data_IF_382811220581
#
_entry.id   IF_382811220581
#
_cell.length_a   1.000
_cell.length_b   1.000
_cell.length_c   1.000
_cell.angle_alpha   90.00
_cell.angle_beta   90.00
_cell.angle_gamma   90.00
#
_symmetry.space_group_name_H-M   'P 1'
#
loop_
_entity.id
_entity.type
_entity.pdbx_description
1 polymer ?
#
# COMPACT_ATOMS: atom_id res chain seq x y z
N UNK A 1 23.04 6.60 -5.49
CA UNK A 1 23.08 6.33 -3.77
C UNK A 1 22.08 7.60 -3.71
N UNK A 2 20.68 7.34 -3.38
CA UNK A 2 19.92 7.89 -2.50
C UNK A 2 19.43 6.68 -0.80
N UNK A 3 20.24 6.96 0.03
CA UNK A 3 20.25 6.35 1.17
C UNK A 3 18.87 6.56 1.92
N UNK A 4 17.78 6.05 1.88
CA UNK A 4 16.94 6.20 3.24
C UNK A 4 16.16 6.69 3.85
N UNK A 5 16.61 8.24 3.20
CA UNK A 5 15.51 9.81 3.87
C UNK A 5 14.10 9.66 3.34
N UNK A 6 13.69 8.90 2.35
CA UNK A 6 12.64 9.20 1.31
C UNK A 6 10.95 8.29 2.09
N UNK A 7 11.22 7.72 3.28
CA UNK A 7 9.75 6.44 3.72
C UNK A 7 9.93 6.72 5.46
N UNK A 8 8.71 6.88 5.65
CA UNK A 8 8.70 7.05 7.36
C UNK A 8 7.56 6.75 7.60
N UNK A 9 6.77 6.08 8.64
CA UNK A 9 5.98 5.90 9.60
C UNK A 9 5.84 6.06 10.47
N UNK A 10 5.89 7.23 11.43
CA UNK A 10 5.48 7.90 12.82
C UNK A 10 4.19 7.31 13.69
N UNK A 11 4.21 7.30 14.55
CA UNK A 11 3.43 7.20 15.67
C UNK A 11 2.47 8.94 15.56
N UNK A 12 1.34 8.84 15.63
CA UNK A 12 1.00 9.87 15.25
C UNK A 12 0.10 11.03 15.97
N UNK A 13 0.47 10.49 17.27
CA UNK A 13 -0.50 11.16 18.52
C UNK A 13 0.76 10.97 19.61
N UNK A 14 1.08 11.44 20.53
CA UNK A 14 1.61 12.04 22.02
C UNK A 14 1.14 13.20 22.85
N UNK A 15 1.86 12.96 24.51
CA UNK A 15 1.36 14.13 24.82
C UNK A 15 1.69 15.45 24.48
N UNK A 16 0.50 16.12 23.96
CA UNK A 16 0.17 17.76 23.86
C UNK A 16 0.60 17.77 22.11
N UNK A 17 0.77 16.45 21.27
CA UNK A 17 1.07 17.08 20.14
C UNK A 17 0.61 15.59 19.47
N UNK A 18 -0.09 15.85 17.79
CA UNK A 18 -0.55 15.40 16.87
C UNK A 18 0.27 15.53 15.63
N UNK A 19 0.49 14.44 14.99
CA UNK A 19 1.35 14.26 13.36
C UNK A 19 0.28 13.81 12.19
N UNK A 20 0.27 14.80 11.24
CA UNK A 20 -0.37 14.86 9.84
C UNK A 20 -0.03 14.95 8.94
N UNK A 21 -0.43 14.18 7.72
CA UNK A 21 0.54 14.27 6.29
C UNK A 21 2.25 13.68 6.33
N UNK A 22 2.41 14.73 5.59
CA UNK A 22 3.73 14.16 5.86
C UNK A 22 4.35 14.14 7.10
N UNK A 23 4.25 15.00 8.38
CA UNK A 23 5.06 15.30 9.37
C UNK A 23 4.86 13.52 10.14
N UNK A 24 3.23 12.87 9.75
CA UNK A 24 2.98 11.64 10.23
C UNK A 24 3.72 10.74 9.42
N UNK A 25 3.48 10.74 8.24
CA UNK A 25 4.01 9.50 6.96
C UNK A 25 4.23 10.36 5.63
N UNK A 26 5.71 9.73 5.48
CA UNK A 26 6.39 10.14 4.09
C UNK A 26 6.29 9.39 3.45
N UNK A 27 5.44 9.13 2.16
CA UNK A 27 6.05 7.78 1.41
C UNK A 27 6.67 8.37 -0.32
N UNK A 28 6.91 7.60 -0.89
CA UNK A 28 6.97 8.13 -2.30
C UNK A 28 5.90 8.94 -3.20
N UNK A 29 6.36 9.69 -4.09
CA UNK A 29 4.89 10.74 -4.78
C UNK A 29 4.40 9.81 -5.88
N UNK A 30 5.00 8.47 -6.35
CA UNK A 30 4.50 7.63 -7.28
C UNK A 30 3.06 6.84 -7.27
N UNK A 31 2.27 7.40 -6.54
CA UNK A 31 1.04 7.15 -5.81
C UNK A 31 0.11 8.32 -6.55
N UNK A 32 0.71 9.47 -5.93
CA UNK A 32 0.07 10.65 -6.25
C UNK A 32 -0.82 10.89 -5.17
N UNK A 33 -1.12 9.37 -3.76
CA UNK A 33 -1.84 10.23 -2.89
C UNK A 33 -1.83 11.00 -1.38
N UNK A 34 -0.49 11.56 -1.85
CA UNK A 34 -0.18 12.62 -0.55
C UNK A 34 -1.19 13.63 0.00
N UNK A 35 -1.66 14.58 -0.89
CA UNK A 35 -2.65 15.78 -0.26
C UNK A 35 -3.93 14.93 -0.08
N UNK A 36 -4.21 13.86 -0.81
CA UNK A 36 -6.10 13.33 -0.60
C UNK A 36 -5.56 12.24 1.19
N UNK A 37 -4.50 11.92 1.46
CA UNK A 37 -3.84 11.14 2.86
C UNK A 37 -3.96 12.25 3.65
N UNK A 38 -3.93 13.25 3.44
CA UNK A 38 -3.11 14.81 4.67
C UNK A 38 -4.88 15.44 4.82
N UNK A 39 -5.71 15.31 3.84
CA UNK A 39 -7.33 16.05 4.12
C UNK A 39 -7.64 14.57 4.70
N UNK A 40 -7.67 13.59 4.79
CA UNK A 40 -8.37 12.57 5.58
C UNK A 40 -7.72 12.27 7.05
N UNK A 41 -6.65 12.82 7.04
CA UNK A 41 -6.00 12.40 8.13
C UNK A 41 -6.65 13.36 9.14
N UNK A 42 -6.32 14.87 8.57
CA UNK A 42 -7.20 16.17 8.85
C UNK A 42 -8.39 16.18 9.73
N UNK A 43 -9.26 15.37 8.43
CA UNK A 43 -11.01 15.46 9.50
C UNK A 43 -11.08 14.28 10.18
N UNK A 44 -10.21 13.21 10.17
CA UNK A 44 -10.45 12.08 11.13
C UNK A 44 -9.90 12.29 12.73
N UNK A 45 -8.44 13.45 12.44
CA UNK A 45 -8.12 13.75 14.19
C UNK A 45 -8.79 14.77 14.45
N UNK A 46 -9.67 15.65 13.56
CA UNK A 46 -10.42 16.74 13.93
C UNK A 46 -11.34 16.03 14.99
N UNK A 47 -12.57 14.93 14.49
CA UNK A 47 -13.15 13.95 15.52
C UNK A 47 -12.38 13.60 16.61
N UNK A 48 -11.61 13.06 16.69
CA UNK A 48 -10.62 12.85 17.59
C UNK A 48 -10.22 13.85 18.88
N UNK A 49 -10.08 14.88 18.10
CA UNK A 49 -10.23 16.28 19.22
C UNK A 49 -10.99 16.37 20.06
N UNK A 50 -12.30 16.27 18.68
CA UNK A 50 -13.51 16.95 19.43
C UNK A 50 -13.85 15.85 20.72
N UNK A 51 -13.65 14.78 20.22
CA UNK A 51 -13.84 13.63 21.34
C UNK A 51 -13.02 13.63 23.00
N UNK A 52 -11.90 14.31 22.84
CA UNK A 52 -10.55 14.72 23.48
C UNK A 52 -10.83 13.74 24.63
N UNK A 53 -10.34 12.65 24.47
CA UNK A 53 -10.31 11.22 25.23
C UNK A 53 -9.13 10.31 24.63
N UNK A 54 -8.33 9.74 25.74
CA UNK A 54 -7.10 8.90 25.04
C UNK A 54 -7.90 7.72 24.41
N UNK A 55 -8.85 7.33 24.66
CA UNK A 55 -9.46 6.45 23.98
C UNK A 55 -9.81 6.42 22.27
N UNK A 56 -10.79 8.26 22.35
CA UNK A 56 -10.63 8.88 20.77
C UNK A 56 -9.18 8.80 20.34
N UNK A 57 -7.91 9.19 20.72
CA UNK A 57 -7.02 9.14 20.33
C UNK A 57 -6.08 7.85 19.52
N UNK A 58 -6.08 6.89 20.29
CA UNK A 58 -5.56 5.66 19.88
C UNK A 58 -6.82 4.86 19.02
N UNK A 59 -8.12 4.85 19.15
CA UNK A 59 -9.25 4.97 17.76
C UNK A 59 -8.41 5.29 16.55
N UNK A 60 -8.08 6.64 16.09
CA UNK A 60 -8.27 7.42 15.51
C UNK A 60 -6.70 6.63 14.93
N UNK A 61 -6.05 6.30 15.82
CA UNK A 61 -4.35 5.90 15.53
C UNK A 61 -4.35 3.95 14.48
N UNK A 62 -5.56 3.34 15.40
CA UNK A 62 -5.81 2.17 14.58
C UNK A 62 -6.42 2.13 13.38
N UNK A 63 -7.20 3.22 13.08
CA UNK A 63 -8.04 3.59 12.03
C UNK A 63 -7.16 4.31 10.97
N UNK A 64 -6.41 5.03 11.10
CA UNK A 64 -5.48 5.74 10.63
C UNK A 64 -4.32 4.44 9.93
N UNK A 65 -3.69 3.95 10.49
CA UNK A 65 -2.40 3.14 9.96
C UNK A 65 -3.03 1.91 9.68
N UNK A 66 -4.39 1.29 9.61
CA UNK A 66 -4.89 0.66 8.80
C UNK A 66 -5.51 0.73 7.60
N UNK A 67 -5.20 2.30 7.27
CA UNK A 67 -5.79 2.99 5.66
C UNK A 67 -4.28 3.12 4.98
N UNK A 68 -3.43 3.83 6.08
CA UNK A 68 -1.84 4.46 6.03
C UNK A 68 -0.80 3.20 5.34
N UNK A 69 -0.78 2.12 6.12
CA UNK A 69 0.27 1.06 5.69
C UNK A 69 0.27 0.37 4.53
N UNK A 70 -1.28 -0.11 4.09
CA UNK A 70 -0.90 -0.32 2.55
C UNK A 70 -0.41 0.35 1.65
N UNK A 71 -0.83 1.67 1.95
CA UNK A 71 -0.29 2.56 0.96
C UNK A 71 0.95 3.21 0.89
N UNK A 72 1.61 3.37 2.26
CA UNK A 72 3.08 3.17 2.63
C UNK A 72 4.07 2.00 1.75
N UNK A 73 3.41 0.92 1.88
CA UNK A 73 3.83 -0.08 1.60
C UNK A 73 4.08 -0.23 0.20
N UNK A 74 2.87 -0.04 -0.23
CA UNK A 74 2.69 -0.12 -1.75
C UNK A 74 3.98 0.92 -2.83
N UNK A 75 3.76 2.06 -2.19
CA UNK A 75 4.44 3.00 -2.44
C UNK A 75 5.99 2.82 -2.80
N UNK A 76 6.32 1.83 -1.65
CA UNK A 76 7.90 1.63 -1.36
C UNK A 76 8.06 0.32 -2.50
N UNK A 77 6.98 -0.77 -2.73
CA UNK A 77 6.98 -1.38 -3.49
C UNK A 77 7.31 -1.05 -4.83
N UNK A 78 6.31 0.07 -5.15
CA UNK A 78 6.52 0.82 -6.63
C UNK A 78 7.89 1.45 -6.91
N UNK A 79 8.24 2.39 -6.01
CA UNK A 79 9.60 2.46 -5.70
C UNK A 79 10.88 2.09 -6.60
N UNK A 80 10.80 0.77 -6.34
CA UNK A 80 11.57 0.18 -6.80
C UNK A 80 11.38 -0.72 -8.12
N UNK A 81 12.31 0.30 -9.02
CA UNK A 81 12.30 0.35 -10.66
C UNK A 81 12.44 -1.33 -10.79
N UNK A 82 13.41 -1.69 -10.25
CA UNK A 82 14.14 -3.39 -10.60
C UNK A 82 12.77 -4.53 -10.87
N UNK A 83 12.08 -3.80 -9.34
CA UNK A 83 10.78 -4.87 -9.50
C UNK A 83 9.66 -5.04 -9.65
N UNK A 84 9.13 -2.96 -10.54
CA UNK A 84 7.97 -3.13 -10.78
C UNK A 84 8.34 -2.94 -12.46
N UNK A 85 9.66 -2.84 -13.19
CA UNK A 85 10.15 -2.97 -14.93
C UNK A 85 10.50 -4.58 -15.13
N UNK A 86 10.08 -5.03 -14.18
CA UNK A 86 9.85 -6.72 -14.85
C UNK A 86 9.43 -7.66 -16.13
N UNK A 87 9.83 -8.26 -16.67
CA UNK A 87 9.14 -8.70 -18.09
C UNK A 87 7.86 -8.81 -17.70
N UNK A 88 7.63 -9.46 -16.73
CA UNK A 88 6.39 -10.05 -16.18
C UNK A 88 5.07 -8.96 -16.23
N UNK A 89 5.31 -8.03 -15.06
CA UNK A 89 4.82 -6.61 -15.08
C UNK A 89 4.63 -6.25 -16.86
N UNK A 90 5.68 -5.75 -17.38
CA UNK A 90 5.73 -5.13 -18.85
C UNK A 90 4.35 -6.13 -19.69
N UNK A 91 4.23 -7.30 -19.64
CA UNK A 91 3.78 -8.25 -20.58
C UNK A 91 1.94 -7.97 -19.65
N UNK A 92 2.19 -8.26 -18.34
CA UNK A 92 0.39 -8.21 -17.73
C UNK A 92 0.27 -6.70 -18.10
N UNK A 93 0.87 -5.53 -17.82
CA UNK A 93 0.05 -4.61 -18.37
C UNK A 93 0.24 -4.41 -19.52
N UNK A 94 -0.03 -4.42 -20.94
CA UNK A 94 0.20 -4.33 -21.97
C UNK A 94 -0.64 -5.62 -22.19
N UNK A 95 -0.96 -6.64 -22.07
CA UNK A 95 -1.89 -6.88 -22.06
C UNK A 95 -3.59 -6.96 -21.19
N UNK A 96 -3.75 -6.26 -20.10
CA UNK A 96 -4.83 -5.59 -19.32
C UNK A 96 -5.19 -4.51 -19.96
N UNK A 97 -3.92 -3.53 -20.63
CA UNK A 97 -4.58 -1.90 -21.34
C UNK A 97 -5.63 -2.41 -22.24
N UNK A 98 -5.51 -3.64 -22.74
CA UNK A 98 -6.82 -4.13 -23.76
C UNK A 98 -7.49 -4.03 -22.94
N UNK A 99 -8.07 -4.53 -21.33
CA UNK A 99 -9.28 -4.84 -21.03
C UNK A 99 -9.83 -3.66 -20.04
N UNK A 100 -11.26 -2.68 -20.46
CA UNK A 100 -11.86 -1.62 -19.85
C UNK A 100 -11.81 -2.16 -18.12
N UNK A 101 -12.32 -3.19 -18.00
CA UNK A 101 -12.36 -4.21 -16.72
C UNK A 101 -11.13 -3.22 -15.73
N UNK A 102 -9.68 -4.08 -16.10
CA UNK A 102 -8.69 -3.45 -15.69
C UNK A 102 -8.42 -2.32 -15.03
N UNK A 103 -8.59 -1.23 -16.27
CA UNK A 103 -9.10 0.44 -16.13
C UNK A 103 -9.64 0.87 -15.18
N UNK A 104 -10.83 0.20 -14.54
CA UNK A 104 -11.81 0.63 -14.30
C UNK A 104 -11.42 0.31 -12.44
N UNK A 105 -11.00 -1.15 -12.31
CA UNK A 105 -10.04 -1.42 -10.92
C UNK A 105 -9.15 -0.42 -10.73
N UNK A 106 -8.39 -0.22 -11.98
CA UNK A 106 -6.85 0.71 -11.55
C UNK A 106 -7.41 2.21 -10.98
N UNK A 107 -8.10 3.04 -12.03
CA UNK A 107 -9.23 4.35 -11.17
C UNK A 107 -10.10 3.67 -9.60
N UNK A 108 -10.49 2.77 -9.76
CA UNK A 108 -11.02 2.10 -8.51
C UNK A 108 -10.02 2.15 -7.38
N UNK A 109 -8.74 2.02 -7.40
CA UNK A 109 -7.96 2.15 -6.36
C UNK A 109 -7.08 3.20 -6.30
N UNK A 110 -7.06 3.81 -7.11
CA UNK A 110 -6.37 5.10 -7.30
C UNK A 110 -7.48 6.04 -6.33
N UNK A 111 -8.88 5.52 -6.63
CA UNK A 111 -10.16 6.38 -5.80
C UNK A 111 -10.46 5.70 -4.30
N UNK A 112 -9.44 5.06 -4.16
CA UNK A 112 -9.57 4.26 -3.05
C UNK A 112 -10.68 3.42 -2.47
N UNK A 113 -11.66 3.24 -3.78
CA UNK A 113 -12.72 2.45 -3.40
C UNK A 113 -12.13 0.54 -3.10
N UNK A 114 -11.05 0.43 -3.86
CA UNK A 114 -10.62 -1.09 -3.32
C UNK A 114 -9.09 -0.60 -2.90
N UNK A 115 -8.43 -1.70 -2.36
CA UNK A 115 -6.91 -1.95 -1.88
C UNK A 115 -6.10 -1.83 -3.36
N UNK A 116 -4.71 -1.55 -3.19
CA UNK A 116 -4.08 -1.61 -4.54
C UNK A 116 -3.36 -3.00 -4.85
N UNK A 117 -3.56 -4.24 -4.17
CA UNK A 117 -3.40 -5.39 -4.27
C UNK A 117 -4.30 -6.50 -4.71
N UNK A 118 -5.80 -5.19 -4.75
CA UNK A 118 -7.16 -5.88 -5.02
C UNK A 118 -7.46 -5.29 -7.14
N UNK A 119 -6.20 -3.99 -7.43
CA UNK A 119 -6.15 -4.41 -8.69
C UNK A 119 -5.74 -5.82 -9.76
N UNK A 120 -5.03 -6.46 -9.37
CA UNK A 120 -4.89 -7.62 -9.54
C UNK A 120 -5.59 -9.05 -9.01
N UNK A 121 -6.59 -9.63 -9.82
CA UNK A 121 -7.33 -10.89 -8.92
C UNK A 121 -6.18 -12.34 -8.90
N UNK A 122 -6.59 -12.88 -8.26
CA UNK A 122 -5.78 -14.37 -8.31
C UNK A 122 -6.33 -15.09 -9.99
N UNK A 123 -7.28 -14.76 -10.32
CA UNK A 123 -7.96 -15.57 -11.21
C UNK A 123 -7.13 -15.00 -12.44
N UNK A 124 -7.14 -13.31 -12.18
CA UNK A 124 -6.56 -12.69 -13.38
C UNK A 124 -4.88 -13.01 -13.40
N UNK A 125 -4.53 -13.57 -12.78
CA UNK A 125 -2.98 -13.73 -12.28
C UNK A 125 -2.72 -15.11 -13.28
N UNK A 126 -3.31 -16.30 -12.60
CA UNK A 126 -3.38 -17.67 -13.12
C UNK A 126 -3.49 -17.60 -14.67
N UNK A 127 -4.80 -16.96 -14.90
CA UNK A 127 -5.03 -17.15 -16.33
C UNK A 127 -3.94 -16.60 -17.04
N UNK A 128 -3.14 -15.59 -17.01
CA UNK A 128 -2.32 -14.94 -17.64
C UNK A 128 -0.67 -15.94 -17.47
N UNK A 129 -1.05 -16.53 -15.98
CA UNK A 129 0.10 -17.81 -15.70
C UNK A 129 0.14 -19.29 -17.04
N UNK A 130 -1.44 -19.41 -17.06
CA UNK A 130 -1.50 -20.59 -17.83
C UNK A 130 -1.53 -20.32 -19.04
N UNK A 131 -2.14 -19.12 -19.47
CA UNK A 131 -1.15 -18.32 -20.83
C UNK A 131 0.17 -18.53 -21.31
N UNK A 132 0.89 -18.31 -20.25
CA UNK A 132 2.22 -17.85 -20.13
C UNK A 132 3.01 -19.51 -20.17
N UNK A 133 2.72 -20.50 -20.05
CA UNK A 133 2.70 -22.03 -19.62
C UNK A 133 2.53 -22.45 -21.26
N UNK A 134 1.49 -21.87 -22.01
CA UNK A 134 1.22 -22.68 -23.23
C UNK A 134 2.09 -21.69 -24.22
N UNK A 135 3.01 -20.97 -23.71
CA UNK A 135 3.85 -20.20 -24.70
C UNK A 135 5.18 -20.20 -24.29
N UNK A 136 5.49 -21.05 -23.62
CA UNK A 136 6.94 -21.27 -22.75
C UNK A 136 7.82 -19.92 -22.60
N UNK A 137 7.37 -19.11 -22.22
CA UNK A 137 7.39 -18.16 -21.92
C UNK A 137 8.49 -18.12 -20.19
N UNK A 138 9.46 -18.82 -20.45
CA UNK A 138 10.15 -18.89 -18.54
C UNK A 138 10.82 -17.91 -18.25
N UNK A 139 10.95 -16.50 -18.50
CA UNK A 139 10.91 -15.14 -18.21
C UNK A 139 9.83 -14.88 -17.56
N UNK A 140 8.75 -14.99 -17.85
CA UNK A 140 7.58 -14.67 -17.60
C UNK A 140 7.30 -15.81 -16.41
N UNK A 141 7.38 -16.87 -16.09
CA UNK A 141 7.42 -17.69 -14.97
C UNK A 141 8.00 -17.34 -13.94
N UNK A 142 9.55 -16.98 -14.19
CA UNK A 142 10.61 -16.71 -13.03
C UNK A 142 9.95 -15.59 -12.71
N UNK A 143 9.66 -14.48 -13.23
CA UNK A 143 9.11 -13.08 -13.07
C UNK A 143 7.76 -13.37 -11.92
N UNK A 144 7.32 -14.14 -12.49
CA UNK A 144 5.67 -13.51 -11.45
C UNK A 144 6.12 -14.38 -10.36
N UNK A 145 6.38 -15.52 -10.41
CA UNK A 145 7.21 -16.44 -8.96
C UNK A 145 7.66 -15.52 -8.08
N UNK A 146 8.49 -14.38 -8.69
CA UNK A 146 9.26 -13.73 -7.61
C UNK A 146 8.00 -12.73 -7.42
N UNK A 147 7.17 -12.08 -8.11
CA UNK A 147 6.15 -11.27 -7.94
C UNK A 147 5.06 -11.91 -6.66
N UNK A 148 4.59 -13.00 -6.79
CA UNK A 148 3.62 -14.11 -5.98
C UNK A 148 4.32 -14.04 -4.72
N UNK A 149 5.75 -14.74 -4.59
CA UNK A 149 6.44 -14.62 -3.40
C UNK A 149 6.24 -13.34 -2.77
N UNK A 150 7.14 -12.34 -3.11
CA UNK A 150 6.86 -10.86 -2.54
C UNK A 150 5.93 -10.13 -2.01
N UNK A 151 4.73 -10.54 -2.92
CA UNK A 151 3.10 -10.22 -3.03
C UNK A 151 2.46 -10.71 -1.05
N UNK A 152 2.72 -12.41 -1.65
CA UNK A 152 2.21 -13.28 0.02
C UNK A 152 2.62 -12.88 1.23
N UNK A 153 4.34 -12.77 0.71
CA UNK A 153 4.69 -12.43 2.43
C UNK A 153 4.43 -11.11 2.95
N UNK A 154 4.32 -9.72 2.02
CA UNK A 154 3.73 -8.77 1.94
C UNK A 154 2.68 -8.42 3.25
N UNK A 155 1.56 -9.73 2.71
CA UNK A 155 0.40 -9.66 3.61
C UNK A 155 0.36 -9.96 4.86
N UNK A 156 0.83 -10.98 5.07
CA UNK A 156 1.40 -11.15 6.65
C UNK A 156 2.23 -10.39 7.51
N UNK A 157 2.74 -10.10 6.44
CA UNK A 157 4.04 -8.76 7.04
C UNK A 157 3.13 -7.05 7.27
N UNK A 158 2.69 -6.84 6.29
CA UNK A 158 1.26 -5.70 7.02
C UNK A 158 0.81 -5.92 8.02
N UNK A 159 0.02 -7.24 8.31
CA UNK A 159 -0.99 -7.10 9.11
C UNK A 159 -0.13 -7.62 10.33
N UNK A 160 1.01 -8.29 10.90
CA UNK A 160 1.99 -8.55 11.67
C UNK A 160 2.39 -6.77 12.26
N UNK A 161 2.98 -6.21 11.43
CA UNK A 161 3.44 -5.01 11.15
C UNK A 161 2.37 -3.84 12.11
N UNK A 162 1.12 -3.79 11.13
CA UNK A 162 0.07 -3.15 12.50
C UNK A 162 -0.32 -3.34 13.50
N UNK A 163 -0.42 -4.98 14.26
CA UNK A 163 -0.85 -5.40 15.49
C UNK A 163 -0.10 -5.43 16.35
N UNK A 164 1.61 -5.12 15.27
CA UNK A 164 2.68 -5.06 16.79
C UNK A 164 3.01 -3.31 16.81
N UNK A 165 2.83 -2.68 15.84
CA UNK A 165 2.55 -1.58 16.29
C UNK A 165 1.69 -0.64 17.35
N UNK A 166 0.48 -1.65 17.25
CA UNK A 166 -0.31 -1.38 18.00
C UNK A 166 -0.02 -2.13 19.66
N UNK A 167 0.69 -3.27 19.84
CA UNK A 167 0.78 -3.99 20.75
C UNK A 167 1.84 -3.59 21.68
N UNK A 168 2.59 -3.23 20.91
CA UNK A 168 4.37 -3.30 21.26
C UNK A 168 4.75 -1.45 21.74
N UNK A 169 3.26 -0.35 21.20
CA UNK A 169 4.14 0.59 22.17
C UNK A 169 3.00 1.60 22.59
N UNK A 170 2.11 1.00 23.56
CA UNK A 170 1.15 1.39 24.28
C UNK A 170 1.27 1.18 25.86
N UNK A 171 2.93 0.65 26.28
CA UNK A 171 2.69 0.07 27.81
C UNK A 171 4.16 1.30 28.78
N UNK A 172 3.98 2.03 27.50
CA UNK A 172 5.06 3.77 27.75
C UNK A 172 4.08 4.95 27.86
#
# INVERSE_FOLDING_TARGET
MHKNADFYLRKPIGPGYLLLGDAGCRKHFVSGQGMTEAFIEARNISKAILIDTEAGYRRYWKERDSRVVPLYLDAKFQSNIEKINTYFIRKLFSELAKKTEYANRLTMSCNRVIKPKAVFTVPMLLKSFIKSLYTCDARFIRDLMIYITDTFTSDLRDELLIRWRHAARWKD
#
